data_IF_130866594103
#
_entry.id   IF_130866594103
#
_cell.length_a   1.000
_cell.length_b   1.000
_cell.length_c   1.000
_cell.angle_alpha   90.00
_cell.angle_beta   90.00
_cell.angle_gamma   90.00
#
_symmetry.space_group_name_H-M   'P 1'
#
loop_
_entity.id
_entity.type
_entity.pdbx_description
1 polymer ?
#
# COMPACT_ATOMS: atom_id res chain seq x y z
N UNK A 1 -5.76 -5.76 14.11
CA UNK A 1 -4.15 -5.10 14.07
C UNK A 1 -4.20 -3.61 14.19
N UNK A 2 -3.97 -3.21 12.08
CA UNK A 2 -3.41 -2.46 12.50
C UNK A 2 -4.60 -1.32 12.25
N UNK A 3 -5.79 -1.36 11.65
CA UNK A 3 -7.08 -0.44 12.42
C UNK A 3 -7.52 -0.22 13.70
N UNK A 4 -6.90 -0.62 14.65
CA UNK A 4 -7.34 -1.11 16.18
C UNK A 4 -6.60 -0.23 16.55
N UNK A 5 -4.52 -0.31 15.66
CA UNK A 5 -3.90 0.70 16.38
C UNK A 5 -3.60 2.03 15.68
N UNK A 6 -4.91 2.09 15.08
CA UNK A 6 -5.05 3.97 14.92
C UNK A 6 -4.65 4.12 12.92
N UNK A 7 -4.94 2.87 12.15
CA UNK A 7 -4.30 2.94 10.91
C UNK A 7 -5.17 3.01 9.66
N UNK A 8 -6.30 3.75 10.24
CA UNK A 8 -7.89 3.36 9.81
C UNK A 8 -7.86 2.88 8.15
N UNK A 9 -6.92 4.08 7.26
CA UNK A 9 -6.82 4.04 6.02
C UNK A 9 -5.70 2.84 5.29
N UNK A 10 -5.58 1.34 6.23
CA UNK A 10 -5.08 0.56 5.73
C UNK A 10 -6.20 -0.74 5.07
N UNK A 11 -5.58 -1.24 3.83
CA UNK A 11 -5.90 -2.41 3.05
C UNK A 11 -5.06 -3.41 2.36
N UNK A 12 -5.67 -4.27 1.75
CA UNK A 12 -4.96 -5.23 0.90
C UNK A 12 -5.61 -4.78 -0.30
N UNK A 13 -4.81 -5.41 -1.27
CA UNK A 13 -4.23 -5.49 -2.88
C UNK A 13 -3.79 -6.86 -2.99
N UNK A 14 -4.60 -7.86 -4.20
CA UNK A 14 -4.37 -9.09 -4.69
C UNK A 14 -3.88 -8.62 -5.72
N UNK A 15 -2.32 -8.50 -6.52
CA UNK A 15 -1.65 -8.69 -7.60
C UNK A 15 -2.27 -10.02 -8.35
N UNK A 16 -1.11 -9.80 -9.54
CA UNK A 16 -0.63 -11.05 -10.75
C UNK A 16 -0.37 -11.73 -9.88
N UNK A 17 -0.51 -13.58 -10.20
CA UNK A 17 0.07 -14.74 -9.91
C UNK A 17 -0.47 -14.87 -8.22
N UNK A 18 -1.52 -13.90 -7.46
CA UNK A 18 -2.05 -14.23 -6.33
C UNK A 18 -1.31 -13.72 -5.26
N UNK A 19 -0.20 -12.51 -5.40
CA UNK A 19 0.71 -12.17 -4.56
C UNK A 19 -0.53 -11.08 -3.62
N UNK A 20 -0.20 -11.35 -2.62
CA UNK A 20 -1.45 -10.31 -1.57
C UNK A 20 -0.36 -9.42 -0.59
N UNK A 21 -0.77 -7.95 -1.31
CA UNK A 21 0.10 -7.19 -0.79
C UNK A 21 -0.79 -5.73 0.49
N UNK A 22 -0.39 -5.86 1.43
CA UNK A 22 -1.19 -4.71 2.35
C UNK A 22 -0.50 -3.52 2.76
N UNK A 23 -0.75 -2.48 2.70
CA UNK A 23 -0.57 -1.53 2.76
C UNK A 23 -1.25 -0.86 4.45
N UNK A 24 -0.57 0.15 5.25
CA UNK A 24 -0.63 0.36 6.28
C UNK A 24 -0.55 1.99 6.60
N UNK A 25 -2.02 2.71 6.52
CA UNK A 25 -1.53 4.04 6.54
C UNK A 25 -2.44 4.58 7.49
N UNK A 26 -2.26 5.76 7.74
CA UNK A 26 -2.69 6.40 9.02
C UNK A 26 -3.93 7.81 8.29
N UNK A 27 -4.49 8.40 8.80
CA UNK A 27 -5.16 9.48 8.64
C UNK A 27 -4.43 10.50 9.41
N UNK A 28 -3.24 11.13 9.57
CA UNK A 28 -2.61 11.81 10.05
C UNK A 28 -2.04 12.60 8.68
N UNK A 29 -2.34 13.57 8.42
CA UNK A 29 -1.56 14.51 7.25
C UNK A 29 -1.77 16.04 7.63
N UNK A 30 -0.92 16.96 7.42
CA UNK A 30 -0.89 18.71 7.63
C UNK A 30 -0.32 18.68 6.45
N UNK A 31 -1.56 19.22 5.81
CA UNK A 31 -0.98 19.90 4.27
C UNK A 31 -1.65 21.72 4.41
N UNK A 32 -0.77 22.69 4.32
CA UNK A 32 -1.30 23.98 3.82
C UNK A 32 0.12 24.96 3.35
N UNK A 33 -1.50 25.76 2.99
CA UNK A 33 -0.17 26.53 1.84
C UNK A 33 0.54 27.53 2.89
N UNK A 34 1.36 27.62 3.09
CA UNK A 34 2.44 28.97 2.93
C UNK A 34 2.51 30.04 2.00
N UNK A 35 2.87 29.52 0.79
CA UNK A 35 3.13 31.04 -0.15
C UNK A 35 2.36 30.54 -1.52
N UNK A 36 3.06 31.72 -1.91
CA UNK A 36 2.31 32.01 -3.20
C UNK A 36 2.71 32.54 -4.20
N UNK A 37 2.93 31.61 -5.43
CA UNK A 37 3.94 32.64 -6.44
C UNK A 37 5.07 33.64 -5.96
N UNK A 38 5.94 32.52 -5.26
CA UNK A 38 7.22 33.24 -4.64
C UNK A 38 6.99 34.64 -3.22
N UNK A 39 5.42 34.44 -3.01
CA UNK A 39 5.07 35.31 -2.01
C UNK A 39 4.57 34.50 -0.53
N UNK A 40 4.93 34.94 0.30
CA UNK A 40 4.83 34.23 1.76
C UNK A 40 3.04 35.06 2.08
N UNK A 41 2.39 34.12 2.42
CA UNK A 41 0.94 34.48 2.58
C UNK A 41 0.50 34.57 4.18
N UNK A 42 1.65 33.66 4.69
CA UNK A 42 1.00 33.64 6.36
C UNK A 42 2.43 34.70 7.62
N UNK A 43 1.36 35.04 8.54
CA UNK A 43 2.38 35.75 9.44
C UNK A 43 3.67 34.41 10.13
N UNK A 44 4.49 35.10 10.76
CA UNK A 44 5.63 34.12 11.56
C UNK A 44 4.57 33.38 12.36
N UNK A 45 4.14 34.09 13.23
CA UNK A 45 2.54 33.39 14.62
C UNK A 45 2.09 32.45 13.90
N UNK A 46 1.63 32.51 12.99
CA UNK A 46 1.12 31.24 12.33
C UNK A 46 1.77 30.04 12.04
N UNK A 47 3.16 30.42 11.52
CA UNK A 47 4.52 29.67 11.27
C UNK A 47 4.62 28.92 12.63
N UNK A 48 4.66 29.44 14.03
CA UNK A 48 4.58 28.75 15.35
C UNK A 48 3.70 27.98 15.49
N UNK A 49 2.36 28.17 15.04
CA UNK A 49 1.06 27.53 15.10
C UNK A 49 0.99 25.91 14.50
N UNK A 50 1.55 26.51 13.42
CA UNK A 50 1.71 24.94 12.75
C UNK A 50 2.77 24.38 12.89
N UNK A 51 4.36 24.57 13.37
CA UNK A 51 5.31 24.03 14.23
C UNK A 51 4.68 23.05 15.56
N UNK A 52 3.93 23.55 16.36
CA UNK A 52 3.25 23.30 17.51
C UNK A 52 2.15 22.36 17.30
N UNK A 53 1.47 22.38 16.03
CA UNK A 53 0.74 21.30 15.21
C UNK A 53 1.02 19.84 14.43
N UNK A 54 2.29 20.16 14.13
CA UNK A 54 3.10 19.55 12.82
C UNK A 54 3.47 18.64 14.53
N UNK A 55 4.15 19.23 15.57
CA UNK A 55 4.96 18.49 16.46
C UNK A 55 3.89 17.40 17.39
N UNK A 56 3.12 17.66 17.45
CA UNK A 56 1.92 16.91 18.10
C UNK A 56 1.77 16.18 17.37
N UNK A 57 1.19 16.02 16.04
CA UNK A 57 0.85 15.55 14.96
C UNK A 57 2.06 14.12 15.26
N UNK A 58 2.88 14.03 14.68
CA UNK A 58 4.59 13.80 14.46
C UNK A 58 4.32 12.66 15.94
N UNK A 59 4.12 13.32 17.35
CA UNK A 59 4.16 12.41 18.49
C UNK A 59 3.29 11.43 18.41
N UNK A 60 1.61 11.47 17.81
CA UNK A 60 0.86 10.82 17.71
C UNK A 60 1.48 9.97 17.05
N UNK A 61 1.68 10.36 15.90
CA UNK A 61 2.22 8.84 14.97
C UNK A 61 3.00 8.00 15.12
N UNK A 62 4.11 8.49 16.24
CA UNK A 62 4.89 7.80 16.95
C UNK A 62 4.40 6.39 18.06
N UNK A 63 3.52 7.24 18.41
CA UNK A 63 2.69 6.14 19.60
C UNK A 63 1.98 5.36 18.98
N UNK A 64 0.92 5.73 17.92
CA UNK A 64 0.20 4.73 16.75
C UNK A 64 1.88 3.43 16.38
N UNK A 65 2.83 3.93 16.19
CA UNK A 65 3.64 3.07 15.53
C UNK A 65 4.06 2.29 16.88
N UNK A 66 4.33 2.46 17.76
CA UNK A 66 4.55 1.93 19.12
C UNK A 66 3.51 0.79 19.03
N UNK A 67 2.36 1.18 19.30
CA UNK A 67 1.29 0.24 19.25
C UNK A 67 1.29 -0.77 18.48
N UNK A 68 0.74 -0.36 17.06
CA UNK A 68 0.82 -1.47 16.13
C UNK A 68 1.99 -2.21 16.01
N UNK A 69 2.97 -2.38 16.60
CA UNK A 69 4.43 -3.11 16.65
C UNK A 69 3.90 -3.78 17.70
N UNK A 70 3.21 -3.78 19.04
CA UNK A 70 3.27 -4.53 20.20
C UNK A 70 2.22 -5.37 19.75
N UNK A 71 1.02 -4.45 19.53
CA UNK A 71 -0.10 -5.65 19.00
C UNK A 71 0.43 -6.52 17.81
N UNK A 72 0.67 -6.38 17.04
CA UNK A 72 1.43 -7.40 15.90
C UNK A 72 1.83 -8.18 16.27
N UNK A 73 3.28 -8.61 17.78
CA UNK A 73 4.06 -8.78 18.05
C UNK A 73 3.32 -9.95 18.99
N UNK A 74 1.94 -9.19 19.80
CA UNK A 74 1.14 -9.99 20.28
C UNK A 74 0.71 -10.84 19.86
N UNK A 75 -0.57 -10.81 18.66
CA UNK A 75 -0.54 -11.42 17.69
C UNK A 75 -0.36 -12.66 16.79
N UNK A 76 1.22 -12.32 16.63
CA UNK A 76 2.25 -13.50 16.19
C UNK A 76 2.65 -14.29 16.93
N UNK A 77 2.34 -13.90 18.16
CA UNK A 77 3.15 -14.59 19.48
C UNK A 77 1.70 -15.61 19.12
N UNK A 78 0.56 -15.11 19.50
CA UNK A 78 -0.57 -16.42 19.79
C UNK A 78 -0.73 -17.13 18.57
N UNK A 79 -0.79 -16.52 17.44
CA UNK A 79 -0.65 -17.50 16.15
C UNK A 79 0.19 -18.57 16.23
N UNK A 80 1.47 -18.26 16.77
CA UNK A 80 2.49 -19.61 16.76
C UNK A 80 2.14 -20.53 17.67
N UNK A 81 1.88 -20.05 18.82
CA UNK A 81 0.95 -20.82 19.85
C UNK A 81 -0.04 -21.90 19.30
N UNK A 82 -1.14 -21.29 18.89
CA UNK A 82 -2.50 -22.03 18.42
C UNK A 82 -2.04 -22.84 17.64
N UNK A 83 -1.08 -22.85 16.61
CA UNK A 83 -0.47 -24.01 15.71
C UNK A 83 0.39 -25.19 16.52
N UNK A 84 0.39 -24.67 17.32
CA UNK A 84 1.45 -25.58 17.96
C UNK A 84 0.66 -26.75 19.04
N UNK A 85 -0.53 -26.67 19.31
CA UNK A 85 -1.19 -27.55 20.05
C UNK A 85 -1.53 -28.84 19.02
N UNK A 86 -1.53 -29.63 19.44
CA UNK A 86 -1.87 -30.96 18.99
C UNK A 86 -3.46 -31.21 18.68
N UNK A 87 -4.03 -30.85 17.71
CA UNK A 87 -5.49 -30.85 17.44
C UNK A 87 -5.25 -32.44 16.72
N UNK A 88 -5.65 -33.50 17.14
CA UNK A 88 -5.77 -34.76 16.03
C UNK A 88 -7.15 -34.16 15.41
N UNK A 89 -7.15 -33.95 13.89
CA UNK A 89 -8.29 -33.71 13.05
C UNK A 89 -7.97 -33.69 11.80
N UNK A 90 -7.71 -34.83 10.88
CA UNK A 90 -7.61 -34.51 9.63
C UNK A 90 -8.91 -34.00 8.78
N UNK A 91 -8.50 -32.55 8.23
CA UNK A 91 -9.56 -32.13 7.04
C UNK A 91 -9.00 -31.19 6.34
N UNK A 92 -8.59 -31.65 4.76
CA UNK A 92 -8.72 -30.77 3.74
C UNK A 92 -8.20 -29.73 3.62
N UNK A 93 -7.13 -29.09 3.41
CA UNK A 93 -6.77 -27.63 2.76
C UNK A 93 -7.51 -27.05 1.73
N UNK A 94 -8.33 -26.75 2.05
CA UNK A 94 -9.74 -26.06 1.46
C UNK A 94 -9.47 -24.61 0.46
N UNK A 95 -7.87 -25.00 -0.43
CA UNK A 95 -7.50 -23.48 -1.16
C UNK A 95 -8.82 -22.88 -1.55
N UNK A 96 -8.96 -21.26 -0.61
CA UNK A 96 -10.57 -20.64 -0.79
C UNK A 96 -10.08 -19.67 -2.16
N UNK A 97 -8.85 -19.67 -2.61
CA UNK A 97 -9.23 -18.40 -3.93
C UNK A 97 -9.29 -19.42 -5.20
N UNK A 98 -10.47 -19.70 -5.72
CA UNK A 98 -10.98 -19.78 -6.65
C UNK A 98 -10.54 -18.50 -7.89
N UNK A 99 -9.57 -18.89 -9.04
CA UNK A 99 -9.73 -17.73 -10.19
C UNK A 99 -10.97 -17.85 -10.78
N UNK A 100 -11.67 -16.08 -10.90
CA UNK A 100 -12.68 -16.05 -11.29
C UNK A 100 -12.38 -15.90 -12.53
N UNK A 101 -12.78 -16.79 -13.93
CA UNK A 101 -12.68 -17.01 -15.16
C UNK A 101 -13.49 -15.57 -15.88
N UNK A 102 -12.84 -14.72 -16.42
CA UNK A 102 -13.54 -13.46 -17.09
C UNK A 102 -14.36 -14.56 -18.56
N UNK A 103 -16.04 -14.14 -18.32
CA UNK A 103 -16.72 -14.58 -18.91
C UNK A 103 -16.26 -13.72 -20.68
N UNK A 104 -15.96 -14.32 -21.87
CA UNK A 104 -15.85 -13.65 -22.86
C UNK A 104 -17.33 -13.36 -23.25
N UNK A 105 -17.76 -12.14 -23.67
CA UNK A 105 -18.69 -11.68 -24.24
C UNK A 105 -18.57 -12.35 -25.66
N UNK A 106 -19.72 -13.23 -25.93
CA UNK A 106 -19.65 -13.00 -27.52
C UNK A 106 -20.56 -12.28 -28.24
N UNK A 107 -19.97 -11.90 -28.73
CA UNK A 107 -20.56 -10.77 -29.97
C UNK A 107 -20.57 -11.62 -31.32
N UNK A 108 -21.74 -12.10 -31.83
CA UNK A 108 -22.08 -12.64 -33.16
C UNK A 108 -22.51 -11.25 -34.40
N UNK A 109 -21.83 -11.12 -35.03
CA UNK A 109 -22.27 -10.52 -36.15
C UNK A 109 -22.51 -8.79 -36.29
N UNK A 110 -22.28 -8.26 -37.69
CA UNK A 110 -21.65 -8.61 -38.61
C UNK A 110 -20.77 -7.01 -39.40
N UNK A 111 -20.23 -7.69 -40.48
CA UNK A 111 -19.75 -6.69 -41.67
C UNK A 111 -18.72 -5.89 -41.49
N UNK A 112 -17.18 -6.29 -42.33
CA UNK A 112 -16.34 -5.80 -43.35
C UNK A 112 -15.55 -4.71 -42.93
N UNK A 113 -14.29 -4.79 -42.58
CA UNK A 113 -12.87 -5.01 -43.94
C UNK A 113 -12.06 -5.12 -43.03
N UNK A 114 -10.95 -6.49 -43.78
CA UNK A 114 -9.49 -6.28 -43.94
C UNK A 114 -9.18 -5.31 -44.71
N UNK A 115 -8.03 -4.96 -44.72
CA UNK A 115 -6.54 -5.84 -44.49
C UNK A 115 -5.39 -5.66 -43.28
N UNK A 116 -4.29 -6.87 -42.95
CA UNK A 116 -3.09 -6.66 -43.02
C UNK A 116 -1.96 -5.49 -42.32
N UNK A 117 -1.46 -5.41 -40.96
CA UNK A 117 0.24 -5.97 -41.48
C UNK A 117 0.40 -6.60 -40.05
N UNK A 118 1.39 -7.15 -40.42
CA UNK A 118 2.39 -8.06 -39.30
C UNK A 118 3.23 -6.97 -38.88
N UNK A 119 3.73 -7.22 -37.12
CA UNK A 119 4.80 -6.76 -36.56
C UNK A 119 5.32 -7.25 -35.56
N UNK A 120 6.06 -8.35 -35.21
CA UNK A 120 6.63 -8.89 -34.11
C UNK A 120 7.50 -7.54 -33.53
N UNK A 121 6.98 -7.33 -32.26
CA UNK A 121 8.03 -6.12 -31.35
C UNK A 121 7.93 -7.07 -29.97
N UNK A 122 8.77 -7.63 -29.57
CA UNK A 122 9.63 -7.17 -28.39
C UNK A 122 9.21 -7.18 -27.14
N UNK A 123 9.32 -8.10 -26.22
CA UNK A 123 9.64 -7.90 -24.40
C UNK A 123 10.02 -6.64 -24.65
N UNK A 124 9.85 -6.58 -23.28
CA UNK A 124 10.59 -5.38 -21.97
C UNK A 124 11.79 -6.45 -21.21
N UNK A 125 11.98 -6.84 -21.85
CA UNK A 125 12.80 -7.79 -20.01
C UNK A 125 13.23 -6.06 -19.00
N UNK A 126 12.68 -6.76 -18.03
CA UNK A 126 12.74 -5.70 -17.10
C UNK A 126 14.13 -6.14 -15.82
N UNK A 127 15.26 -5.58 -16.72
CA UNK A 127 16.53 -5.39 -16.06
C UNK A 127 16.49 -4.80 -14.58
N UNK A 128 16.59 -5.57 -13.64
CA UNK A 128 16.89 -4.96 -12.06
C UNK A 128 18.21 -4.18 -12.76
N UNK A 129 18.76 -2.81 -12.55
CA UNK A 129 19.46 -2.47 -12.78
C UNK A 129 19.13 -0.56 -12.37
N UNK A 130 19.83 -0.30 -11.40
CA UNK A 130 19.61 1.57 -11.35
C UNK A 130 18.06 2.07 -10.94
N UNK A 131 17.95 1.82 -9.26
CA UNK A 131 17.28 3.22 -8.56
C UNK A 131 17.85 3.51 -7.58
N UNK A 132 18.89 2.86 -7.18
CA UNK A 132 20.05 3.47 -5.82
C UNK A 132 20.58 4.93 -6.22
N UNK A 133 19.89 6.02 -7.74
CA UNK A 133 20.71 7.25 -7.56
C UNK A 133 19.62 8.40 -7.18
N UNK A 134 18.63 7.93 -6.33
CA UNK A 134 17.65 9.22 -6.49
C UNK A 134 17.98 9.71 -5.33
N UNK A 135 18.26 8.68 -4.04
CA UNK A 135 18.45 9.65 -2.88
C UNK A 135 20.35 10.00 -2.58
N UNK A 136 20.60 10.24 -3.37
CA UNK A 136 22.34 10.92 -3.78
C UNK A 136 22.51 12.28 -3.79
N UNK A 137 21.23 13.03 -4.41
CA UNK A 137 20.98 14.67 -4.00
C UNK A 137 20.52 15.22 -2.88
N UNK A 138 20.74 14.82 -2.25
CA UNK A 138 19.67 14.95 -0.66
C UNK A 138 20.78 14.81 0.25
N UNK A 139 21.59 15.44 0.28
CA UNK A 139 22.80 15.81 1.24
C UNK A 139 24.16 16.33 1.21
N UNK A 140 23.69 18.04 1.41
CA UNK A 140 24.01 19.36 1.34
C UNK A 140 25.75 19.29 0.76
#
# INVERSE_FOLDING_TARGET
VAIESGFRNSGITVGRGGKITMAVRSTHCLEVPLSHKGKLMVSEEYIEFLIHVANQKMEENIRRIDRFYKRLELALKTAISANNSPSEETVKSRAVYVRRRKRKTIQEQDVHTSPKDHNEALEPEDDTESSLGIFAEILI
#
